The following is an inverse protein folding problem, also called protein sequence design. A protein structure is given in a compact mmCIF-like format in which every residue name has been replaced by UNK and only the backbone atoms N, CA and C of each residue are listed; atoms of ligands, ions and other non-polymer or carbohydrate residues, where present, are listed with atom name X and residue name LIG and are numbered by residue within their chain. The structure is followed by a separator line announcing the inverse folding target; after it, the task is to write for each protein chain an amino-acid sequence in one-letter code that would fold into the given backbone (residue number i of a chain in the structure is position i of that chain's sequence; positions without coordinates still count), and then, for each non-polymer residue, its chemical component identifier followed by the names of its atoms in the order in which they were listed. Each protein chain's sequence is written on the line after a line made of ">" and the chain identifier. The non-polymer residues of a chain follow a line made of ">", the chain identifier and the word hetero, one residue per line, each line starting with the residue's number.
data_IF_705564893294
#
_entry.id   IF_705564893294
#
_cell.length_a   1.000
_cell.length_b   1.000
_cell.length_c   1.000
_cell.angle_alpha   90.00
_cell.angle_beta   90.00
_cell.angle_gamma   90.00
#
_symmetry.space_group_name_H-M   'P 1'
#
loop_
_entity.id
_entity.type
_entity.pdbx_description
1 polymer ?
#
# COMPACT_ATOMS: atom_id res chain seq x y z
N UNK A 1 7.22 49.00 49.46
CA UNK A 1 6.42 48.03 48.76
C UNK A 1 5.41 48.83 47.72
N UNK A 2 6.06 48.56 46.35
CA UNK A 2 4.75 49.50 45.33
C UNK A 2 3.55 48.00 44.67
N UNK A 3 2.89 48.61 45.27
CA UNK A 3 1.97 47.72 44.97
C UNK A 3 1.26 47.99 43.16
N UNK A 4 1.78 46.68 42.86
CA UNK A 4 1.21 46.80 40.95
C UNK A 4 -0.27 46.61 41.21
N UNK A 5 -0.55 47.69 40.50
CA UNK A 5 -2.45 47.95 40.01
C UNK A 5 -2.45 47.33 38.85
N UNK A 6 -3.62 46.05 39.17
CA UNK A 6 -4.06 45.04 38.54
C UNK A 6 -5.40 46.00 37.92
N UNK A 7 -4.88 46.06 36.04
CA UNK A 7 -6.05 46.89 35.56
C UNK A 7 -6.87 45.46 34.72
N UNK A 8 -8.11 45.25 34.78
CA UNK A 8 -9.15 44.27 34.77
C UNK A 8 -9.48 44.70 33.39
N UNK A 9 -9.85 43.85 32.06
CA UNK A 9 -9.74 43.45 30.99
C UNK A 9 -11.47 44.50 30.74
N UNK A 10 -11.43 44.88 29.82
CA UNK A 10 -12.71 45.72 29.56
C UNK A 10 -13.45 44.60 28.47
N UNK A 11 -15.01 44.72 28.63
CA UNK A 11 -15.58 44.09 27.82
C UNK A 11 -15.71 43.89 26.50
N UNK A 12 -15.43 45.50 26.21
CA UNK A 12 -14.90 45.52 24.44
C UNK A 12 -14.25 44.58 24.28
N UNK A 13 -13.02 44.53 25.01
CA UNK A 13 -11.70 44.64 24.59
C UNK A 13 -11.36 42.84 24.35
N UNK A 14 -12.14 42.31 25.03
CA UNK A 14 -12.51 40.98 24.76
C UNK A 14 -13.55 40.74 24.15
N UNK A 15 -14.62 41.53 23.69
CA UNK A 15 -15.35 41.08 22.23
C UNK A 15 -14.53 41.41 21.05
N UNK A 16 -13.90 42.04 21.04
CA UNK A 16 -12.84 42.84 19.98
C UNK A 16 -11.96 41.72 19.11
N UNK A 17 -11.62 41.19 20.56
CA UNK A 17 -10.43 39.91 20.39
C UNK A 17 -10.61 38.51 19.91
N UNK A 18 -11.76 38.43 20.42
CA UNK A 18 -12.77 37.08 19.97
C UNK A 18 -12.62 37.41 18.61
N UNK A 19 -13.37 38.39 18.00
CA UNK A 19 -14.08 38.50 16.50
C UNK A 19 -12.77 38.38 15.88
N UNK A 20 -11.67 39.00 15.91
CA UNK A 20 -10.16 39.16 14.82
C UNK A 20 -10.02 37.17 15.24
N UNK A 21 -9.96 36.45 16.55
CA UNK A 21 -9.63 35.36 16.31
C UNK A 21 -10.80 34.57 15.51
N UNK A 22 -11.93 35.11 15.28
CA UNK A 22 -12.98 33.80 14.42
C UNK A 22 -12.52 34.28 13.25
N UNK A 23 -12.64 35.69 12.87
CA UNK A 23 -12.52 36.27 11.38
C UNK A 23 -10.93 35.39 10.70
N UNK A 24 -9.56 35.36 11.96
CA UNK A 24 -8.51 34.45 11.47
C UNK A 24 -8.75 32.89 10.89
N UNK A 25 -9.52 32.43 12.38
CA UNK A 25 -9.52 31.09 12.78
C UNK A 25 -10.61 30.93 11.05
N UNK A 26 -11.74 31.37 10.45
CA UNK A 26 -12.66 31.05 9.55
C UNK A 26 -11.70 30.71 8.54
N UNK A 27 -10.28 31.26 8.18
CA UNK A 27 -9.40 31.27 7.06
C UNK A 27 -8.62 29.63 7.09
N UNK A 28 -8.10 29.80 8.59
CA UNK A 28 -6.87 28.73 8.85
C UNK A 28 -7.33 27.40 8.38
N UNK A 29 -8.41 27.21 8.76
CA UNK A 29 -9.12 25.97 9.57
C UNK A 29 -9.20 24.92 7.97
N UNK A 30 -9.65 25.69 6.71
CA UNK A 30 -10.23 25.18 5.53
C UNK A 30 -8.76 24.63 4.98
N UNK A 31 -7.99 25.55 5.03
CA UNK A 31 -6.63 25.37 4.68
C UNK A 31 -5.71 24.25 5.25
N UNK A 32 -5.38 24.53 6.40
CA UNK A 32 -4.72 23.45 6.69
C UNK A 32 -4.87 21.91 6.55
N UNK A 33 -6.58 21.85 6.91
CA UNK A 33 -7.23 20.62 5.77
C UNK A 33 -6.75 20.08 4.52
N UNK A 34 -6.75 21.29 3.79
CA UNK A 34 -6.28 20.89 2.23
C UNK A 34 -4.96 20.22 2.37
N UNK A 35 -4.03 21.39 3.40
CA UNK A 35 -2.84 20.94 3.47
C UNK A 35 -2.50 19.81 3.94
N UNK A 36 -3.36 19.23 4.78
CA UNK A 36 -3.32 17.80 5.35
C UNK A 36 -3.06 17.03 4.05
N UNK A 37 -4.64 17.11 3.63
CA UNK A 37 -5.07 16.15 2.58
C UNK A 37 -4.00 15.87 1.24
N UNK A 38 -3.20 16.92 1.09
CA UNK A 38 -2.00 16.72 0.03
C UNK A 38 -0.83 16.11 0.45
N UNK A 39 -0.88 16.33 1.50
CA UNK A 39 0.25 15.75 2.53
C UNK A 39 0.35 14.57 2.85
N UNK A 40 -1.27 13.84 2.77
CA UNK A 40 -1.56 12.52 2.68
C UNK A 40 -0.95 11.78 1.15
N UNK A 41 -1.84 12.68 0.65
CA UNK A 41 -1.94 11.82 -0.60
C UNK A 41 -0.41 11.58 -1.34
N UNK A 42 0.61 12.82 -1.06
CA UNK A 42 2.32 12.52 -1.68
C UNK A 42 2.94 11.58 -0.77
N UNK A 43 2.23 11.64 0.45
CA UNK A 43 3.03 10.57 1.26
C UNK A 43 2.16 9.12 0.64
N UNK A 44 1.31 8.94 0.53
CA UNK A 44 0.56 7.47 0.42
C UNK A 44 0.94 7.33 -1.33
N UNK A 45 1.59 8.12 -2.30
CA UNK A 45 1.92 8.08 -3.34
C UNK A 45 3.92 7.56 -3.41
N UNK A 46 4.59 7.88 -2.25
CA UNK A 46 5.88 8.03 -2.50
C UNK A 46 6.34 6.16 -1.59
N UNK A 47 5.06 6.17 -0.92
CA UNK A 47 4.71 4.50 0.19
C UNK A 47 4.50 3.56 -1.40
N UNK A 48 3.59 3.75 -2.20
CA UNK A 48 3.19 2.56 -3.21
C UNK A 48 4.16 2.75 -4.08
N UNK A 49 5.05 3.40 -4.59
CA UNK A 49 6.64 3.25 -5.59
C UNK A 49 7.61 2.93 -4.91
N UNK A 50 7.70 2.99 -3.54
CA UNK A 50 8.68 2.23 -2.65
C UNK A 50 8.06 1.03 -2.51
N UNK A 51 7.03 0.03 -2.52
CA UNK A 51 6.34 -1.12 -2.92
C UNK A 51 6.69 -1.49 -4.00
N UNK A 52 6.22 -0.88 -5.06
CA UNK A 52 6.17 -0.69 -6.51
C UNK A 52 8.06 -1.47 -6.99
N UNK A 53 8.49 -0.53 -6.43
CA UNK A 53 10.32 -0.72 -6.42
C UNK A 53 11.06 -1.92 -5.92
N UNK A 54 10.26 -2.27 -4.82
CA UNK A 54 10.89 -3.51 -3.83
C UNK A 54 10.13 -4.79 -4.55
N UNK A 55 9.08 -4.52 -5.59
CA UNK A 55 8.02 -6.12 -5.95
C UNK A 55 9.27 -5.80 -7.30
N UNK A 56 9.17 -5.11 -8.07
CA UNK A 56 10.54 -4.70 -9.07
C UNK A 56 11.53 -5.60 -9.34
N UNK A 57 12.42 -5.56 -8.09
CA UNK A 57 13.75 -5.53 -7.69
C UNK A 57 13.66 -7.44 -7.32
N UNK A 58 13.01 -7.66 -6.38
CA UNK A 58 12.51 -9.03 -6.09
C UNK A 58 12.23 -9.91 -7.43
N UNK A 59 11.44 -9.34 -8.40
CA UNK A 59 10.83 -10.02 -9.42
C UNK A 59 12.22 -10.13 -10.36
N UNK A 60 13.27 -9.00 -10.78
CA UNK A 60 14.12 -9.08 -11.57
C UNK A 60 15.03 -10.39 -11.24
N UNK A 61 15.19 -10.07 -9.62
CA UNK A 61 16.42 -10.73 -8.92
C UNK A 61 15.81 -12.61 -8.97
N UNK A 62 14.58 -12.70 -8.64
CA UNK A 62 14.26 -14.41 -8.39
C UNK A 62 13.84 -14.79 -9.65
N UNK A 63 13.23 -13.83 -10.52
CA UNK A 63 12.40 -14.09 -12.00
C UNK A 63 10.86 -14.89 -11.73
N UNK A 64 10.71 -14.31 -10.49
CA UNK A 64 9.55 -14.91 -9.54
C UNK A 64 8.20 -13.71 -9.18
N UNK A 65 7.26 -13.92 -9.88
CA UNK A 65 6.32 -12.82 -9.19
C UNK A 65 5.79 -13.41 -7.77
N UNK A 66 5.21 -12.46 -6.71
CA UNK A 66 4.74 -12.84 -5.18
C UNK A 66 3.98 -13.90 -5.60
N UNK A 67 3.40 -14.71 -4.57
CA UNK A 67 2.92 -15.86 -4.74
C UNK A 67 2.39 -16.05 -3.29
N UNK A 68 0.93 -16.50 -3.00
CA UNK A 68 0.28 -16.44 -1.60
C UNK A 68 0.13 -17.80 -0.82
N UNK A 69 1.37 -18.69 -0.81
CA UNK A 69 1.67 -19.89 -0.03
C UNK A 69 2.64 -20.49 0.22
N UNK A 70 3.30 -19.01 0.62
CA UNK A 70 5.05 -18.83 1.49
C UNK A 70 5.67 -18.53 0.76
N UNK A 71 5.75 -17.19 -0.14
CA UNK A 71 6.68 -16.12 -0.18
C UNK A 71 7.30 -16.67 -1.90
N UNK A 72 8.12 -16.45 -2.22
CA UNK A 72 8.00 -16.45 -3.70
C UNK A 72 8.47 -17.78 -4.24
N UNK A 73 8.36 -19.10 -3.73
CA UNK A 73 8.61 -20.44 -3.58
C UNK A 73 7.40 -21.31 -3.53
N UNK A 74 6.04 -20.43 -3.12
CA UNK A 74 4.14 -21.09 -2.89
C UNK A 74 3.67 -21.54 -4.78
N UNK A 75 4.42 -22.67 -5.12
CA UNK A 75 3.67 -23.91 -6.33
C UNK A 75 2.49 -23.84 -5.33
N UNK A 76 1.36 -22.67 -5.47
CA UNK A 76 -0.20 -23.33 -5.65
C UNK A 76 -0.22 -22.54 -7.33
N UNK A 77 -0.79 -22.95 -8.21
CA UNK A 77 -1.45 -23.11 -9.51
C UNK A 77 -2.25 -22.04 -9.57
N UNK A 78 -2.51 -21.14 -10.77
CA UNK A 78 -3.40 -20.26 -11.93
C UNK A 78 -4.08 -19.93 -10.27
N UNK A 79 -3.57 -18.34 -10.19
CA UNK A 79 -5.10 -18.08 -8.73
C UNK A 79 -4.40 -16.56 -8.46
N UNK A 80 -5.67 -16.10 -8.29
CA UNK A 80 -5.86 -14.33 -7.96
C UNK A 80 -4.90 -14.61 -6.45
N UNK A 81 -3.82 -13.47 -6.25
CA UNK A 81 -3.46 -13.46 -4.99
C UNK A 81 -3.62 -11.86 -4.62
N UNK A 82 -3.92 -11.86 -3.13
CA UNK A 82 -3.74 -10.52 -2.52
C UNK A 82 -3.06 -10.56 -1.59
N UNK A 83 -2.12 -9.35 -1.55
CA UNK A 83 -0.82 -9.24 -0.35
C UNK A 83 -1.16 -8.12 0.70
N UNK A 84 -0.72 -7.80 1.26
CA UNK A 84 -1.15 -6.33 2.20
C UNK A 84 0.20 -6.05 3.32
N UNK A 85 -0.10 -5.03 3.55
CA UNK A 85 0.61 -4.28 4.73
C UNK A 85 0.30 -5.29 5.70
N UNK A 86 0.45 -4.88 7.03
CA UNK A 86 0.40 -5.23 8.62
C UNK A 86 -0.76 -3.94 9.23
N UNK A 87 -1.65 -4.26 9.65
CA UNK A 87 -3.20 -3.59 9.87
C UNK A 87 -4.80 -3.95 9.97
N UNK A 88 -5.69 -3.43 9.98
CA UNK A 88 -6.66 -3.55 10.32
C UNK A 88 -7.21 -4.35 8.95
N UNK A 89 -8.28 -5.60 9.04
CA UNK A 89 -8.80 -6.14 7.96
C UNK A 89 -9.17 -5.26 6.49
N UNK A 90 -8.56 -5.59 5.52
CA UNK A 90 -9.24 -5.25 4.14
C UNK A 90 -10.89 -4.66 3.73
N UNK A 91 -11.44 -3.60 4.10
CA UNK A 91 -12.78 -3.55 4.39
C UNK A 91 -13.03 -3.58 2.69
N UNK A 92 -13.77 -4.46 1.83
CA UNK A 92 -14.40 -4.91 0.44
C UNK A 92 -13.36 -5.93 -0.21
N UNK A 93 -12.60 -7.02 0.56
CA UNK A 93 -12.46 -7.69 0.13
C UNK A 93 -12.99 -8.57 0.16
N UNK A 94 -13.32 -9.18 -1.26
CA UNK A 94 -14.03 -9.94 -2.37
C UNK A 94 -14.35 -11.09 -0.85
N UNK A 95 -15.41 -12.30 -0.87
CA UNK A 95 -15.70 -13.38 -0.32
C UNK A 95 -14.81 -14.26 -0.83
N UNK A 96 -13.64 -15.12 -0.60
CA UNK A 96 -13.04 -16.06 -1.19
C UNK A 96 -11.35 -15.39 -1.54
N UNK A 97 -11.17 -14.05 -0.85
CA UNK A 97 -9.71 -13.79 -0.57
C UNK A 97 -9.51 -14.01 0.76
N UNK A 98 -8.30 -14.65 0.93
CA UNK A 98 -8.08 -15.46 2.20
C UNK A 98 -7.67 -14.43 2.83
N UNK A 99 -8.20 -13.74 4.34
CA UNK A 99 -7.81 -12.77 4.90
C UNK A 99 -6.61 -13.22 5.54
N UNK A 100 -6.08 -12.03 5.72
CA UNK A 100 -4.58 -11.87 5.60
C UNK A 100 -4.04 -12.18 7.70
N UNK A 101 -5.05 -12.82 8.28
CA UNK A 101 -4.52 -13.05 9.43
C UNK A 101 -3.36 -14.37 9.41
N UNK A 102 -3.12 -14.97 8.66
CA UNK A 102 -2.10 -16.08 8.18
C UNK A 102 -1.26 -15.72 7.98
N UNK A 103 0.23 -15.44 8.37
CA UNK A 103 1.53 -14.97 8.08
C UNK A 103 1.81 -14.76 6.35
N UNK A 104 1.84 -15.97 5.51
CA UNK A 104 2.25 -15.97 4.17
C UNK A 104 1.68 -15.06 3.18
N UNK A 105 0.36 -13.91 3.89
CA UNK A 105 -0.10 -12.71 2.77
C UNK A 105 0.28 -11.32 3.08
N UNK A 106 1.82 -12.09 3.72
CA UNK A 106 2.17 -10.34 4.84
C UNK A 106 2.89 -9.86 3.70
N UNK A 107 3.37 -8.02 3.52
CA UNK A 107 4.66 -7.79 2.89
C UNK A 107 6.11 -8.15 3.64
N UNK A 108 5.96 -8.48 4.76
CA UNK A 108 6.99 -8.70 5.39
C UNK A 108 6.99 -10.42 4.92
N UNK A 109 6.52 -11.11 4.86
CA UNK A 109 6.80 -12.38 3.89
C UNK A 109 6.98 -12.38 2.30
N UNK A 110 6.35 -11.41 2.11
CA UNK A 110 7.48 -11.52 0.33
C UNK A 110 8.75 -11.03 0.41
N UNK A 111 9.10 -9.78 1.16
CA UNK A 111 10.22 -9.14 0.69
C UNK A 111 11.24 -9.01 1.97
N UNK A 112 11.10 -9.42 3.27
CA UNK A 112 11.90 -9.07 4.62
C UNK A 112 12.21 -10.77 4.96
N UNK A 113 11.68 -11.80 4.23
CA UNK A 113 12.05 -13.20 4.56
C UNK A 113 13.30 -13.76 3.81
N UNK A 114 13.93 -14.44 3.86
CA UNK A 114 14.74 -15.40 3.16
C UNK A 114 14.03 -16.66 2.15
N UNK A 115 13.70 -16.18 1.28
CA UNK A 115 12.56 -17.30 0.76
C UNK A 115 13.46 -18.87 0.83
N UNK A 116 12.99 -19.43 0.29
CA UNK A 116 13.38 -20.83 -0.12
C UNK A 116 14.07 -20.80 -1.50
N UNK A 117 14.40 -19.78 -2.33
CA UNK A 117 15.10 -19.84 -3.72
C UNK A 117 16.22 -19.76 -3.19
N UNK A 118 16.97 -20.61 -2.33
CA UNK A 118 18.16 -20.93 -2.26
C UNK A 118 18.16 -22.38 -2.98
N UNK A 119 16.65 -22.75 -3.47
CA UNK A 119 17.12 -23.52 -4.51
C UNK A 119 17.01 -23.14 -5.50
N UNK A 120 18.38 -23.59 -6.56
CA UNK A 120 18.94 -23.34 -7.63
C UNK A 120 17.96 -23.84 -8.74
N UNK A 121 18.09 -22.82 -9.88
CA UNK A 121 17.22 -23.26 -10.91
C UNK A 121 18.15 -24.41 -11.84
N UNK A 122 17.51 -25.35 -12.07
CA UNK A 122 17.95 -26.51 -12.57
C UNK A 122 18.02 -26.30 -14.17
N UNK A 123 19.03 -25.75 -15.06
CA UNK A 123 19.10 -25.29 -16.42
C UNK A 123 19.85 -26.33 -17.12
N UNK A 124 19.50 -27.40 -18.11
CA UNK A 124 20.00 -28.28 -19.01
C UNK A 124 20.68 -29.51 -17.89
N UNK A 125 19.88 -29.95 -16.63
CA UNK A 125 20.61 -30.90 -15.79
C UNK A 125 21.56 -30.36 -14.76
N UNK A 126 21.96 -28.92 -15.39
CA UNK A 126 23.16 -28.42 -13.94
C UNK A 126 22.85 -27.49 -13.42
N UNK A 127 22.77 -27.33 -11.75
CA UNK A 127 22.67 -26.65 -10.77
C UNK A 127 22.91 -25.14 -11.01
N UNK A 128 22.05 -24.17 -11.29
CA UNK A 128 22.68 -22.92 -11.64
C UNK A 128 22.13 -21.86 -10.36
N UNK A 129 22.78 -21.98 -9.22
CA UNK A 129 22.23 -21.48 -8.16
C UNK A 129 22.60 -19.91 -7.41
N UNK A 130 22.87 -19.44 -8.40
CA UNK A 130 23.77 -17.98 -7.69
C UNK A 130 22.42 -16.25 -8.43
N UNK A 131 22.32 -17.36 -9.99
CA UNK A 131 21.81 -16.09 -11.10
C UNK A 131 20.51 -15.34 -10.33
N UNK A 132 20.00 -16.11 -10.02
CA UNK A 132 17.95 -15.97 -9.78
C UNK A 132 17.60 -16.03 -8.68
N UNK A 133 18.74 -15.84 -7.54
CA UNK A 133 18.73 -16.23 -6.16
C UNK A 133 17.87 -14.86 -5.30
N UNK A 134 16.96 -15.23 -3.97
CA UNK A 134 17.18 -13.86 -3.21
C UNK A 134 18.13 -12.74 -2.47
N UNK A 135 17.82 -11.84 -2.98
CA UNK A 135 19.46 -11.05 -2.95
C UNK A 135 19.64 -9.97 -1.43
N UNK A 136 18.38 -10.32 -0.87
CA UNK A 136 17.80 -9.69 0.82
C UNK A 136 16.57 -8.72 0.96
N UNK A 137 16.40 -8.59 1.94
CA UNK A 137 15.04 -7.69 2.18
C UNK A 137 14.73 -6.92 0.97
N UNK A 138 13.94 -6.71 0.19
CA UNK A 138 13.55 -5.70 -0.53
C UNK A 138 12.60 -4.39 -0.25
N UNK A 139 11.90 -4.87 1.12
CA UNK A 139 11.42 -3.80 1.81
C UNK A 139 11.89 -3.74 3.36
N UNK A 140 12.24 -2.73 4.09
CA UNK A 140 12.68 -2.65 5.60
C UNK A 140 11.11 -3.03 5.84
N UNK A 141 11.16 -3.73 7.32
CA UNK A 141 10.09 -4.17 7.82
C UNK A 141 9.19 -3.05 8.78
N UNK A 142 9.88 -1.80 8.96
CA UNK A 142 9.00 -0.66 9.07
C UNK A 142 8.44 -0.35 7.73
N UNK A 143 8.52 -0.30 6.51
CA UNK A 143 7.45 0.03 5.53
C UNK A 143 6.51 -1.17 5.25
N UNK A 144 7.20 -2.65 5.41
CA UNK A 144 6.20 -3.23 5.14
C UNK A 144 5.40 -3.09 5.77
N UNK A 145 5.42 -3.04 7.36
CA UNK A 145 4.22 -2.86 7.97
C UNK A 145 3.09 -1.54 8.12
N UNK A 146 3.79 -0.43 7.19
CA UNK A 146 3.14 0.65 7.55
C UNK A 146 1.86 0.98 7.39
N UNK A 147 0.42 1.61 7.85
CA UNK A 147 -0.51 1.70 6.91
C UNK A 147 -0.13 3.16 6.06
N UNK A 148 -1.29 3.32 5.37
CA UNK A 148 -1.68 4.51 4.49
C UNK A 148 -1.76 5.64 5.41
N UNK A 149 -2.03 6.48 4.96
CA UNK A 149 -1.96 8.01 6.13
C UNK A 149 -3.30 8.33 6.44
N UNK A 150 -4.50 7.25 5.65
CA UNK A 150 -6.02 7.09 6.32
C UNK A 150 -6.46 5.89 7.19
N UNK A 151 -5.15 5.11 7.57
CA UNK A 151 -5.08 3.57 8.42
C UNK A 151 -5.60 2.93 7.75
N UNK A 152 -6.06 2.18 6.28
CA UNK A 152 -6.06 1.45 5.60
C UNK A 152 -4.80 0.33 5.69
N UNK A 153 -4.95 -0.40 4.73
CA UNK A 153 -3.45 -1.13 4.30
C UNK A 153 -3.41 -0.82 2.77
N UNK A 154 -1.85 -0.75 2.53
CA UNK A 154 -1.19 -1.36 1.17
C UNK A 154 -2.08 -2.56 0.61
N UNK A 155 -2.01 -2.77 -0.76
CA UNK A 155 -2.75 -3.89 -0.92
C UNK A 155 -1.87 -3.94 -2.22
N UNK A 156 -1.34 -5.41 -2.81
CA UNK A 156 -0.65 -5.83 -4.07
C UNK A 156 -1.85 -6.53 -4.74
N UNK A 157 -1.96 -6.61 -5.88
CA UNK A 157 -2.59 -7.44 -6.91
C UNK A 157 -2.06 -7.57 -8.18
N UNK A 158 -1.65 -8.83 -8.02
CA UNK A 158 -1.05 -9.86 -9.22
C UNK A 158 -1.57 -11.09 -9.23
N UNK A 159 -1.69 -11.35 -10.36
CA UNK A 159 -1.89 -12.93 -10.98
C UNK A 159 -0.60 -13.30 -11.73
N UNK A 160 -0.81 -14.87 -10.80
CA UNK A 160 0.30 -15.39 -11.33
C UNK A 160 -0.56 -16.56 -11.89
N UNK A 161 -0.39 -16.67 -13.22
CA UNK A 161 -0.58 -17.69 -14.34
C UNK A 161 0.29 -18.83 -14.15
N UNK A 162 0.46 -20.69 -14.13
CA UNK A 162 0.94 -21.34 -14.51
C UNK A 162 2.15 -21.04 -15.38
N UNK A 163 1.97 -20.16 -16.25
CA UNK A 163 2.50 -19.82 -17.41
C UNK A 163 3.37 -18.39 -17.58
N UNK A 164 4.02 -17.67 -18.06
CA UNK A 164 4.80 -16.40 -18.04
C UNK A 164 3.73 -15.43 -19.43
N UNK A 165 2.96 -16.15 -20.30
CA UNK A 165 2.28 -15.97 -21.37
C UNK A 165 0.81 -15.20 -20.63
N UNK A 166 0.36 -15.94 -19.59
CA UNK A 166 -0.64 -15.99 -18.46
C UNK A 166 -0.74 -14.75 -17.76
N UNK A 167 0.78 -14.20 -17.30
CA UNK A 167 0.97 -13.35 -15.96
C UNK A 167 0.19 -11.86 -16.41
N UNK A 168 -0.81 -11.29 -15.93
CA UNK A 168 -0.68 -9.97 -15.81
C UNK A 168 0.17 -8.79 -15.04
N UNK A 169 -0.48 -7.61 -15.61
CA UNK A 169 0.20 -6.95 -14.69
C UNK A 169 -0.24 -6.89 -12.99
N UNK A 170 0.99 -6.51 -11.91
CA UNK A 170 1.04 -6.34 -10.75
C UNK A 170 0.61 -5.11 -10.72
N UNK A 171 -0.27 -4.77 -9.55
CA UNK A 171 -0.89 -3.07 -8.96
C UNK A 171 -0.59 -3.30 -7.69
N UNK A 172 0.11 -2.30 -7.39
CA UNK A 172 0.11 -1.48 -5.95
C UNK A 172 -0.61 -0.41 -5.54
N UNK A 173 -1.29 -0.75 -4.81
CA UNK A 173 -3.11 -0.26 -4.54
C UNK A 173 -2.89 0.59 -3.15
N UNK A 174 -3.05 1.90 -3.08
CA UNK A 174 -3.82 2.36 -1.27
C UNK A 174 -5.23 2.72 -1.96
N UNK A 175 -6.33 2.65 -1.35
CA UNK A 175 -7.59 2.22 -1.14
C UNK A 175 -7.71 3.88 -0.91
N UNK A 176 -7.38 4.12 -0.33
CA UNK A 176 -7.42 6.43 -0.10
C UNK A 176 -8.34 6.02 1.04
N UNK A 177 -9.29 7.42 1.08
CA UNK A 177 -9.90 7.54 2.50
C UNK A 177 -11.24 6.95 2.50
N UNK A 178 -11.20 6.32 1.75
CA UNK A 178 -12.91 5.60 1.49
C UNK A 178 -12.70 4.06 1.78
N UNK A 179 -11.52 3.69 1.71
CA UNK A 179 -10.91 2.00 1.66
C UNK A 179 -11.62 1.16 0.83
N UNK A 180 -11.92 1.69 -0.16
CA UNK A 180 -12.49 0.63 -0.89
C UNK A 180 -11.69 1.01 -2.48
N UNK A 181 -11.88 0.05 -3.20
CA UNK A 181 -11.51 -0.54 -4.14
C UNK A 181 -12.76 -0.73 -5.41
N UNK A 182 -12.61 -0.55 -6.64
CA UNK A 182 -13.42 -1.07 -7.68
C UNK A 182 -13.83 -2.95 -7.54
N UNK A 183 -14.84 -3.37 -7.55
CA UNK A 183 -14.90 -4.87 -7.26
C UNK A 183 -13.97 -5.48 -9.31
N UNK A 184 -14.54 -4.55 -10.09
CA UNK A 184 -13.73 -4.66 -10.99
C UNK A 184 -12.27 -4.94 -11.20
N UNK A 185 -11.91 -3.99 -10.17
CA UNK A 185 -9.96 -3.93 -10.12
C UNK A 185 -9.32 -5.12 -9.23
N UNK A 186 -10.40 -5.59 -8.59
CA UNK A 186 -10.04 -6.80 -7.43
C UNK A 186 -10.54 -7.74 -7.79
N UNK A 187 -11.44 -7.87 -8.59
CA UNK A 187 -11.44 -9.30 -9.49
C UNK A 187 -10.98 -9.63 -10.75
N UNK A 188 -9.95 -10.49 -10.64
CA UNK A 188 -9.24 -11.21 -12.23
C UNK A 188 -10.50 -11.88 -12.73
N UNK A 189 -10.53 -11.27 -14.27
CA UNK A 189 -11.67 -12.51 -15.14
C UNK A 189 -10.86 -12.74 -15.68
N UNK A 190 -11.04 -13.91 -16.14
CA UNK A 190 -10.09 -14.93 -16.93
C UNK A 190 -8.99 -14.74 -17.01
N UNK A 191 -8.26 -15.34 -15.59
CA UNK A 191 -6.86 -15.37 -15.64
C UNK A 191 -5.97 -13.90 -15.61
N UNK A 192 -6.76 -13.03 -15.64
CA UNK A 192 -5.88 -11.29 -15.11
C UNK A 192 -6.45 -10.84 -14.59
N UNK A 193 -5.65 -9.68 -13.70
CA UNK A 193 -6.02 -8.45 -13.43
C UNK A 193 -6.36 -7.70 -14.54
N UNK A 194 -7.22 -6.50 -14.51
CA UNK A 194 -7.32 -5.38 -15.48
C UNK A 194 -5.57 -4.96 -16.43
N UNK A 195 -6.16 -4.97 -17.27
CA UNK A 195 -4.67 -4.32 -18.18
C UNK A 195 -4.58 -2.93 -17.96
N UNK A 196 -5.52 -1.92 -17.60
CA UNK A 196 -5.78 -0.89 -17.45
C UNK A 196 -6.20 -0.67 -15.70
N UNK A 197 -6.01 0.31 -15.08
CA UNK A 197 -6.66 0.74 -14.00
C UNK A 197 -8.46 1.41 -14.61
N UNK A 198 -9.25 0.66 -13.69
CA UNK A 198 -10.62 1.52 -13.99
C UNK A 198 -11.24 2.20 -13.09
N UNK A 199 -10.91 3.54 -13.06
CA UNK A 199 -11.10 4.80 -12.10
C UNK A 199 -12.66 4.98 -12.11
N UNK A 200 -13.53 4.42 -12.91
CA UNK A 200 -14.90 4.45 -13.22
C UNK A 200 -15.74 4.09 -12.36
N UNK A 201 -16.81 4.78 -10.88
CA UNK A 201 -17.33 3.90 -10.28
C UNK A 201 -17.09 4.49 -9.02
N UNK A 202 -17.59 3.30 -7.66
CA UNK A 202 -17.72 4.11 -6.71
C UNK A 202 -16.44 4.44 -5.40
N UNK A 203 -15.29 4.05 -6.20
CA UNK A 203 -13.59 4.50 -5.91
C UNK A 203 -12.93 5.12 -6.62
N UNK A 204 -13.12 6.38 -6.47
CA UNK A 204 -11.90 7.68 -7.26
C UNK A 204 -10.91 8.03 -6.65
N UNK A 205 -10.87 7.54 -5.55
CA UNK A 205 -9.48 7.97 -4.79
C UNK A 205 -8.46 7.25 -4.24
N UNK A 206 -8.51 5.74 -5.07
CA UNK A 206 -7.36 4.68 -5.20
C UNK A 206 -6.25 5.39 -5.69
N UNK A 207 -5.49 5.42 -5.06
CA UNK A 207 -3.67 5.40 -5.44
C UNK A 207 -3.32 4.34 -6.27
N UNK A 208 -3.18 4.09 -7.39
CA UNK A 208 -2.23 2.93 -7.90
C UNK A 208 -1.12 3.47 -8.68
N UNK A 209 -0.05 2.21 -8.47
CA UNK A 209 1.12 1.85 -9.67
C UNK A 209 1.27 0.78 -10.28
N UNK A 210 1.50 0.65 -11.46
CA UNK A 210 1.83 -0.86 -12.04
C UNK A 210 3.43 -1.20 -11.99
N UNK A 211 3.42 -2.20 -11.77
CA UNK A 211 4.80 -2.58 -11.59
C UNK A 211 4.93 -3.21 -13.03
N UNK A 212 6.11 -2.01 -13.62
CA UNK A 212 6.63 -2.89 -14.96
C UNK A 212 7.45 -3.95 -14.53
#
# INVERSE_FOLDING_TARGET
>A
MKRIRQQGFTLIEAAVAIAVVAILSGIIVPLVVKNLNDARRARASNDIQVIAAAVASQLKDTGRRPSAANGPNGATGAGQALWHSLGAAWVGGGSGVANAATAPQRFESLFCAPNQNAQANTLFGTTVAAEFSYRGPYLANDVAQKTDPWGNRYVILGYNGGSQTTNGPIWIVCAGPDGQVLAANRTATANAYPAVWNTTGVSQDDLVVRVN
#
